data_IF_207660058014
#
_entry.id   IF_207660058014
#
_cell.length_a   1.000
_cell.length_b   1.000
_cell.length_c   1.000
_cell.angle_alpha   90.00
_cell.angle_beta   90.00
_cell.angle_gamma   90.00
#
_symmetry.space_group_name_H-M   'P 1'
#
loop_
_entity.id
_entity.type
_entity.pdbx_description
1 polymer ?
#
# COMPACT_ATOMS: atom_id res chain seq x y z
N UNK A 1 12.64 0.50 17.93
CA UNK A 1 13.71 -0.20 18.66
C UNK A 1 13.95 -0.34 20.05
N UNK A 2 13.24 0.56 21.25
CA UNK A 2 13.63 0.22 22.36
C UNK A 2 13.19 -0.67 22.69
N UNK A 3 11.82 -1.40 22.83
CA UNK A 3 11.21 -2.50 22.60
C UNK A 3 11.71 -3.45 22.23
N UNK A 4 12.40 -3.80 20.92
CA UNK A 4 12.57 -5.02 20.34
C UNK A 4 14.40 -5.02 20.92
N UNK A 5 14.84 -3.86 21.43
CA UNK A 5 16.20 -4.56 22.20
C UNK A 5 15.76 -5.13 23.28
N UNK A 6 14.63 -4.42 24.35
CA UNK A 6 14.03 -5.26 25.71
C UNK A 6 13.73 -6.93 25.10
N UNK A 7 12.97 -7.17 24.41
CA UNK A 7 12.29 -8.21 24.04
C UNK A 7 13.51 -9.34 23.65
N UNK A 8 14.53 -9.18 22.36
CA UNK A 8 15.41 -9.56 22.08
C UNK A 8 16.88 -8.99 21.50
N UNK A 9 17.84 -9.22 22.36
CA UNK A 9 19.16 -8.43 21.97
C UNK A 9 19.64 -8.47 20.76
N UNK A 10 20.07 -10.16 20.79
CA UNK A 10 20.90 -10.12 19.29
C UNK A 10 19.72 -10.00 17.69
N UNK A 11 18.25 -9.73 17.63
CA UNK A 11 17.83 -9.62 16.82
C UNK A 11 17.78 -7.67 16.88
N UNK A 12 17.73 -7.12 17.81
CA UNK A 12 18.61 -5.81 17.70
C UNK A 12 19.95 -5.86 17.41
N UNK A 13 21.08 -5.98 17.58
CA UNK A 13 21.93 -5.83 16.97
C UNK A 13 22.35 -6.65 15.87
N UNK A 14 21.62 -7.76 15.16
CA UNK A 14 21.68 -8.10 13.79
C UNK A 14 20.80 -7.15 12.76
N UNK A 15 20.01 -6.52 13.37
CA UNK A 15 19.17 -5.32 12.78
C UNK A 15 19.69 -4.06 12.46
N UNK A 16 20.45 -3.42 13.98
CA UNK A 16 21.43 -1.99 13.74
C UNK A 16 22.48 -2.10 12.92
N UNK A 17 23.30 -3.49 12.57
CA UNK A 17 24.51 -3.34 11.51
C UNK A 17 23.92 -2.97 10.04
N UNK A 18 22.44 -3.38 9.48
CA UNK A 18 21.72 -2.83 8.72
C UNK A 18 21.67 -2.05 8.24
N UNK A 19 21.89 -1.43 6.87
CA UNK A 19 20.78 -0.04 6.70
C UNK A 19 19.59 0.13 6.78
N UNK A 20 18.95 0.98 7.13
CA UNK A 20 18.01 0.90 7.62
C UNK A 20 16.85 1.53 6.02
N UNK A 21 17.63 1.82 5.08
CA UNK A 21 16.60 1.94 3.85
C UNK A 21 16.01 0.33 3.24
N UNK A 22 16.74 -0.98 4.20
CA UNK A 22 16.17 -2.04 3.97
C UNK A 22 14.97 -2.83 4.05
N UNK A 23 15.20 -2.32 5.75
CA UNK A 23 13.96 -2.35 6.75
C UNK A 23 13.15 -1.49 7.14
N UNK A 24 13.02 -0.54 7.41
CA UNK A 24 12.39 0.99 8.03
C UNK A 24 12.02 1.41 6.70
N UNK A 25 10.32 1.62 6.89
CA UNK A 25 9.82 2.75 6.10
C UNK A 25 9.70 3.63 5.74
N UNK A 26 10.58 4.10 7.12
CA UNK A 26 10.76 5.94 6.96
C UNK A 26 11.92 6.04 6.70
N UNK A 27 13.08 4.97 6.15
CA UNK A 27 14.28 5.32 5.01
C UNK A 27 14.24 4.69 3.79
N UNK A 28 12.87 3.91 3.50
CA UNK A 28 12.11 3.84 2.05
C UNK A 28 12.26 5.20 1.11
N UNK A 29 12.46 4.91 -0.40
CA UNK A 29 12.48 5.69 -1.53
C UNK A 29 10.88 6.28 -1.69
N UNK A 30 11.22 7.19 -1.49
CA UNK A 30 9.82 8.10 -1.87
C UNK A 30 9.16 7.58 -3.42
N UNK A 31 10.52 7.11 -4.27
CA UNK A 31 10.24 6.32 -5.73
C UNK A 31 9.33 5.68 -5.93
N UNK A 32 9.18 4.61 -4.69
CA UNK A 32 8.26 3.28 -5.05
C UNK A 32 7.81 3.23 -3.59
N UNK A 33 6.12 3.68 -4.00
CA UNK A 33 5.39 3.78 -3.01
C UNK A 33 4.36 2.61 -2.90
N UNK A 34 5.14 1.60 -2.37
CA UNK A 34 4.28 0.21 -2.53
C UNK A 34 3.81 0.03 -0.43
N UNK A 35 2.73 -0.61 -0.14
CA UNK A 35 2.19 -0.51 0.94
C UNK A 35 2.74 -2.25 1.62
N UNK A 36 3.33 -2.95 0.07
CA UNK A 36 3.79 -4.09 0.00
C UNK A 36 5.44 -4.37 0.98
N UNK A 37 5.21 -4.58 2.13
CA UNK A 37 6.29 -4.89 2.56
C UNK A 37 6.59 -6.78 3.16
N UNK A 38 6.07 -7.31 2.71
CA UNK A 38 5.74 -8.17 2.99
C UNK A 38 5.94 -10.08 1.54
N UNK A 39 6.58 -10.99 2.46
CA UNK A 39 7.30 -12.03 1.30
C UNK A 39 5.98 -13.02 0.81
N UNK A 40 4.56 -11.80 1.30
CA UNK A 40 3.44 -12.01 0.14
C UNK A 40 3.83 -12.52 -1.09
N UNK A 41 5.01 -11.90 -1.60
CA UNK A 41 5.26 -11.51 -3.22
C UNK A 41 6.07 -12.83 -3.84
N UNK A 42 7.46 -13.64 -3.01
CA UNK A 42 7.89 -14.37 -3.25
C UNK A 42 7.28 -15.57 -2.75
N UNK A 43 6.23 -15.88 -1.74
CA UNK A 43 5.01 -16.86 -1.40
C UNK A 43 4.12 -17.30 -2.30
N UNK A 44 3.89 -16.27 -3.44
CA UNK A 44 2.81 -15.78 -4.72
C UNK A 44 3.63 -16.89 -5.83
N UNK A 45 4.69 -16.19 -5.73
CA UNK A 45 5.68 -16.85 -6.61
C UNK A 45 5.92 -18.15 -6.51
N UNK A 46 6.50 -18.74 -5.30
CA UNK A 46 6.84 -19.83 -5.13
C UNK A 46 5.55 -20.66 -5.10
N UNK A 47 4.51 -20.41 -4.51
CA UNK A 47 3.36 -21.38 -4.71
C UNK A 47 2.78 -21.66 -6.08
N UNK A 48 3.10 -20.59 -7.85
CA UNK A 48 2.71 -20.36 -8.83
C UNK A 48 3.77 -21.30 -9.55
N UNK A 49 5.49 -21.92 -8.66
CA UNK A 49 6.51 -22.39 -9.60
C UNK A 49 6.28 -23.70 -8.90
N UNK A 50 5.74 -23.85 -7.74
CA UNK A 50 5.82 -25.20 -6.97
C UNK A 50 5.10 -26.44 -8.04
N UNK A 51 4.27 -26.13 -8.61
CA UNK A 51 3.74 -27.36 -9.60
C UNK A 51 4.09 -27.56 -11.02
N UNK A 52 5.27 -26.48 -11.32
CA UNK A 52 6.04 -26.47 -12.73
C UNK A 52 7.19 -27.24 -12.71
N UNK A 53 8.00 -26.34 -11.44
CA UNK A 53 9.44 -26.89 -10.75
C UNK A 53 10.39 -28.10 -11.53
N UNK A 54 8.86 -29.05 -11.34
CA UNK A 54 9.41 -30.45 -12.01
C UNK A 54 9.29 -30.91 -13.76
N UNK A 55 8.86 -29.73 -14.64
CA UNK A 55 8.29 -29.52 -15.80
C UNK A 55 9.69 -29.14 -16.62
N UNK A 56 9.91 -29.87 -18.05
CA UNK A 56 11.02 -29.34 -18.92
C UNK A 56 10.71 -27.84 -19.07
N UNK A 57 11.99 -27.19 -18.94
CA UNK A 57 11.94 -25.61 -18.75
C UNK A 57 11.00 -24.75 -19.83
N UNK A 58 11.20 -25.46 -20.77
CA UNK A 58 10.11 -24.97 -22.04
C UNK A 58 8.60 -24.68 -21.38
N UNK A 59 8.35 -26.22 -20.73
CA UNK A 59 6.60 -26.38 -20.27
C UNK A 59 6.73 -25.52 -19.43
N UNK A 60 7.73 -24.84 -18.06
CA UNK A 60 7.81 -24.21 -17.34
C UNK A 60 7.43 -23.06 -17.18
N UNK A 61 8.38 -22.14 -18.15
CA UNK A 61 7.82 -21.23 -18.81
C UNK A 61 6.89 -20.76 -19.51
N UNK A 62 6.28 -21.59 -20.20
CA UNK A 62 4.97 -21.50 -21.10
C UNK A 62 3.93 -21.39 -20.26
N UNK A 63 3.42 -22.27 -19.09
CA UNK A 63 2.87 -22.10 -18.02
C UNK A 63 2.89 -21.07 -17.31
N UNK A 64 4.04 -20.84 -16.64
CA UNK A 64 4.47 -19.50 -16.19
C UNK A 64 3.53 -18.26 -16.60
N UNK A 65 4.28 -18.05 -17.85
CA UNK A 65 3.78 -17.13 -19.09
C UNK A 65 2.45 -17.07 -19.04
N UNK A 66 1.38 -18.44 -19.06
CA UNK A 66 0.23 -18.13 -19.34
C UNK A 66 -0.48 -18.30 -18.24
N UNK A 67 -0.24 -18.26 -17.04
CA UNK A 67 -0.89 -18.09 -15.65
C UNK A 67 -0.71 -16.57 -15.35
N UNK A 68 0.40 -15.72 -15.63
CA UNK A 68 0.48 -14.42 -15.46
C UNK A 68 -0.70 -13.68 -16.68
N UNK A 69 -0.40 -13.88 -17.82
CA UNK A 69 -1.45 -13.20 -18.73
C UNK A 69 -2.56 -13.61 -18.19
N UNK A 70 -3.06 -14.63 -17.74
CA UNK A 70 -4.93 -15.02 -17.44
C UNK A 70 -4.94 -14.22 -15.95
N UNK A 71 -3.43 -14.02 -14.90
CA UNK A 71 -4.30 -13.05 -13.83
C UNK A 71 -4.13 -11.36 -14.49
N UNK A 72 -3.59 -11.34 -15.26
CA UNK A 72 -3.64 -9.66 -15.49
C UNK A 72 -5.54 -9.56 -16.31
N UNK A 73 -5.69 -10.29 -17.31
CA UNK A 73 -7.49 -10.22 -17.69
C UNK A 73 -8.17 -10.47 -16.42
N UNK A 74 -7.95 -11.24 -16.10
CA UNK A 74 -8.83 -11.53 -14.53
C UNK A 74 -8.63 -10.08 -13.72
N UNK A 75 -7.42 -9.48 -13.67
CA UNK A 75 -7.44 -8.17 -12.73
C UNK A 75 -8.34 -6.88 -13.79
N UNK A 76 -8.02 -6.80 -14.68
CA UNK A 76 -8.93 -5.89 -15.53
C UNK A 76 -10.05 -6.39 -15.64
N UNK A 77 -10.86 -7.76 -15.70
CA UNK A 77 -12.41 -7.70 -16.14
C UNK A 77 -13.16 -7.00 -14.28
N UNK A 78 -11.98 -7.14 -13.32
CA UNK A 78 -12.47 -7.07 -11.81
C UNK A 78 -12.37 -5.90 -12.36
N UNK A 79 -11.49 -5.07 -12.22
CA UNK A 79 -11.55 -3.64 -12.98
C UNK A 79 -12.28 -2.28 -13.17
N UNK A 80 -12.87 -3.63 -14.85
CA UNK A 80 -13.76 -2.89 -14.95
C UNK A 80 -15.23 -2.97 -14.21
N UNK A 81 -15.57 -3.95 -13.61
CA UNK A 81 -16.46 -4.00 -12.71
C UNK A 81 -16.45 -2.97 -11.43
N UNK A 82 -15.78 -2.37 -11.12
CA UNK A 82 -15.60 -1.46 -10.17
C UNK A 82 -16.40 -0.17 -10.44
N UNK A 83 -17.48 0.20 -9.31
CA UNK A 83 -18.07 1.33 -9.88
C UNK A 83 -17.23 2.67 -9.04
N UNK A 84 -16.70 3.43 -9.73
CA UNK A 84 -16.11 4.49 -9.04
C UNK A 84 -14.61 4.77 -9.22
N UNK A 85 -14.17 6.19 -8.83
CA UNK A 85 -12.52 6.12 -9.32
C UNK A 85 -11.54 5.56 -8.46
N UNK A 86 -11.76 4.91 -7.11
CA UNK A 86 -10.99 4.37 -6.06
C UNK A 86 -11.46 2.27 -6.37
N UNK A 87 -10.58 2.18 -5.94
CA UNK A 87 -10.21 0.58 -6.16
C UNK A 87 -11.26 0.34 -4.10
N UNK A 88 -11.57 -0.86 -4.41
CA UNK A 88 -13.12 -1.28 -3.08
C UNK A 88 -11.99 -1.22 -2.31
N UNK A 89 -10.55 -1.61 -2.15
CA UNK A 89 -9.96 -1.84 -0.94
C UNK A 89 -9.54 -0.10 -0.10
N UNK A 90 -9.13 0.68 -1.52
CA UNK A 90 -8.33 2.12 -0.98
C UNK A 90 -9.82 2.70 -0.50
N UNK A 91 -11.27 2.81 -1.14
CA UNK A 91 -12.37 3.08 -0.27
C UNK A 91 -12.56 2.85 0.98
N UNK A 92 -12.63 1.43 1.19
CA UNK A 92 -13.21 1.12 2.32
C UNK A 92 -11.99 1.74 3.38
N UNK A 93 -10.62 2.03 3.38
CA UNK A 93 -9.56 2.30 4.46
C UNK A 93 -10.30 4.15 4.10
N UNK A 94 -10.59 4.35 3.15
CA UNK A 94 -10.94 6.18 3.38
C UNK A 94 -11.77 6.01 3.89
N UNK A 95 -13.03 5.35 4.02
CA UNK A 95 -14.36 5.02 4.88
C UNK A 95 -13.88 5.26 6.36
N UNK A 96 -13.21 4.26 6.45
CA UNK A 96 -12.48 4.34 8.00
C UNK A 96 -12.25 5.85 8.76
N UNK A 97 -11.41 6.36 7.54
CA UNK A 97 -10.51 7.46 8.26
C UNK A 97 -11.90 8.68 8.03
N UNK A 98 -13.19 8.31 7.40
CA UNK A 98 -14.14 9.52 7.29
C UNK A 98 -14.83 9.03 8.71
N UNK A 99 -14.81 7.65 9.28
CA UNK A 99 -15.45 7.64 10.28
C UNK A 99 -14.64 7.95 11.71
N UNK A 100 -12.80 7.72 11.47
CA UNK A 100 -12.58 8.41 12.78
C UNK A 100 -12.49 10.01 12.57
N UNK A 101 -12.45 10.48 11.11
CA UNK A 101 -12.73 12.09 11.57
C UNK A 101 -13.50 13.02 12.01
N UNK A 102 -14.81 12.40 12.23
CA UNK A 102 -16.05 12.90 12.89
C UNK A 102 -15.56 12.66 14.32
N UNK A 103 -14.94 12.34 15.12
CA UNK A 103 -14.35 12.86 16.24
C UNK A 103 -13.27 14.55 16.67
N UNK A 104 -12.72 14.48 15.57
CA UNK A 104 -11.58 16.05 15.30
C UNK A 104 -12.08 16.47 15.16
N UNK A 105 -12.08 17.96 16.13
CA UNK A 105 -12.21 19.12 15.88
C UNK A 105 -11.67 20.03 15.13
N UNK A 106 -11.21 20.48 14.29
CA UNK A 106 -10.20 21.15 13.37
C UNK A 106 -10.10 22.68 13.91
N UNK A 107 -8.56 22.57 14.99
CA UNK A 107 -8.93 24.27 14.93
C UNK A 107 -7.61 25.04 14.32
N UNK A 108 -7.41 26.20 13.54
CA UNK A 108 -6.49 26.71 13.32
C UNK A 108 -5.30 26.99 13.90
N UNK A 109 -4.12 26.11 13.89
CA UNK A 109 -2.63 26.46 14.43
C UNK A 109 -2.13 27.84 14.31
N UNK A 110 -2.27 28.67 13.59
CA UNK A 110 -1.42 29.51 13.05
C UNK A 110 -0.15 29.67 12.42
N UNK A 111 0.30 28.16 11.76
CA UNK A 111 1.28 28.48 11.47
C UNK A 111 0.85 28.35 9.78
N UNK A 112 1.52 28.68 8.58
CA UNK A 112 2.00 28.06 7.30
C UNK A 112 2.39 26.88 7.22
N UNK A 113 2.02 25.61 8.06
CA UNK A 113 2.59 24.27 8.07
C UNK A 113 1.80 23.48 7.20
N UNK A 114 2.04 23.07 5.76
CA UNK A 114 1.74 22.12 4.65
C UNK A 114 1.82 20.84 5.00
N UNK A 115 0.50 20.35 5.07
CA UNK A 115 0.84 18.75 5.62
C UNK A 115 0.78 17.89 4.00
N UNK A 116 1.63 17.12 3.87
CA UNK A 116 1.93 16.47 2.79
C UNK A 116 0.91 15.00 2.41
N UNK A 117 0.30 15.15 1.99
CA UNK A 117 -0.95 13.94 1.82
C UNK A 117 -0.43 13.01 1.20
N UNK A 118 1.16 11.71 1.96
CA UNK A 118 1.43 11.18 0.38
C UNK A 118 0.80 9.72 0.41
N UNK A 119 -0.41 9.22 0.89
CA UNK A 119 -1.16 8.32 0.27
C UNK A 119 -2.64 8.52 0.60
N UNK A 120 -3.34 8.13 1.65
CA UNK A 120 -5.20 8.30 2.13
C UNK A 120 -4.72 9.53 2.76
N UNK A 121 -5.45 10.24 2.70
CA UNK A 121 -5.68 11.02 3.73
C UNK A 121 -5.61 10.77 5.50
N UNK A 122 -5.19 11.19 6.20
CA UNK A 122 -5.27 10.91 7.58
C UNK A 122 -6.63 11.68 8.64
N UNK A 123 -7.16 10.97 9.36
CA UNK A 123 -8.41 11.34 9.94
C UNK A 123 -8.21 12.77 10.11
N UNK A 124 -7.02 13.61 10.80
CA UNK A 124 -7.21 14.90 10.73
C UNK A 124 -7.27 15.71 9.30
N UNK A 125 -6.36 15.18 8.53
CA UNK A 125 -7.00 15.42 6.87
C UNK A 125 -7.81 15.73 6.66
N UNK A 126 -8.72 14.78 6.58
CA UNK A 126 -10.04 14.02 6.01
C UNK A 126 -11.29 15.11 6.73
N UNK A 127 -10.82 15.81 7.92
CA UNK A 127 -11.89 16.59 8.94
C UNK A 127 -11.44 17.68 8.50
N UNK A 128 -10.36 18.64 8.18
CA UNK A 128 -10.16 19.40 7.16
C UNK A 128 -11.06 19.85 6.13
N UNK A 129 -10.43 18.55 5.27
CA UNK A 129 -11.26 18.72 4.18
C UNK A 129 -12.76 18.88 3.69
N UNK A 130 -13.37 17.83 4.78
CA UNK A 130 -14.70 18.21 5.07
C UNK A 130 -15.06 19.54 5.50
N UNK A 131 -14.11 20.20 6.24
CA UNK A 131 -14.83 21.74 6.81
C UNK A 131 -14.77 22.59 5.47
N UNK A 132 -13.26 22.58 4.81
CA UNK A 132 -13.89 23.56 3.20
C UNK A 132 -14.86 23.02 2.33
N UNK A 133 -15.24 21.82 2.69
CA UNK A 133 -16.27 21.32 1.55
C UNK A 133 -15.92 20.69 -0.16
N UNK A 134 -15.03 20.59 0.23
CA UNK A 134 -14.31 19.40 -1.13
C UNK A 134 -13.98 17.73 -0.76
N UNK A 135 -14.01 17.25 -2.19
CA UNK A 135 -14.13 15.78 -2.44
C UNK A 135 -12.83 15.47 -2.02
N UNK A 136 -12.80 14.41 -1.43
CA UNK A 136 -11.44 13.62 -0.31
C UNK A 136 -11.30 12.97 -1.62
N UNK A 137 -11.62 12.59 -2.10
CA UNK A 137 -11.17 11.69 -3.54
C UNK A 137 -10.50 12.19 -4.71
N UNK A 138 -10.17 13.72 -4.46
CA UNK A 138 -8.91 14.54 -5.21
C UNK A 138 -7.85 14.69 -4.56
N UNK A 139 -7.87 14.12 -3.17
CA UNK A 139 -6.50 14.15 -2.22
C UNK A 139 -6.01 12.80 -1.88
N UNK A 140 -6.67 11.92 -2.93
CA UNK A 140 -6.28 10.37 -2.83
C UNK A 140 -5.20 10.37 -3.94
N UNK A 141 -3.87 9.72 -3.79
CA UNK A 141 -2.82 9.52 -4.68
C UNK A 141 -3.25 9.09 -5.87
N UNK A 142 -3.16 9.35 -6.85
CA UNK A 142 -3.51 9.06 -8.45
C UNK A 142 -3.55 7.36 -9.09
N UNK A 143 -2.50 6.46 -7.97
CA UNK A 143 -2.10 5.20 -8.35
C UNK A 143 -2.87 4.49 -7.38
N UNK A 144 -3.86 5.29 -6.98
CA UNK A 144 -4.85 4.41 -6.43
C UNK A 144 -6.38 4.68 -6.94
N UNK A 145 -6.47 5.18 -7.77
CA UNK A 145 -7.24 5.69 -8.99
C UNK A 145 -7.47 4.99 -9.84
N UNK A 146 -8.54 4.31 -10.57
CA UNK A 146 -8.73 3.99 -12.04
C UNK A 146 -8.42 4.84 -12.81
N UNK A 147 -7.49 4.88 -13.82
CA UNK A 147 -6.97 5.16 -15.11
C UNK A 147 -8.33 5.18 -15.86
N UNK A 148 -9.28 6.01 -16.54
CA UNK A 148 -9.90 6.20 -17.63
C UNK A 148 -9.25 6.16 -18.53
#
# INVERSE_FOLDING_TARGET
MVELKNTNQHAYDWLKERNPTHWSRSHFSIRSQSDMLVNNLSECFNKVTLEVRGKPILTMMETIRTKIMLLIVKKKEKDEKIKGILCPKIRKKLDVKIKDSLRCVPSYAGGDSMWDLTSIPCMYAVAVIHLKDEFLETYVQTWYTKQT
#
